data_IF_441368719274
#
_entry.id   IF_441368719274
#
_cell.length_a   1.000
_cell.length_b   1.000
_cell.length_c   1.000
_cell.angle_alpha   90.00
_cell.angle_beta   90.00
_cell.angle_gamma   90.00
#
_symmetry.space_group_name_H-M   'P 1'
#
loop_
_entity.id
_entity.type
_entity.pdbx_description
1 polymer ?
#
# COMPACT_ATOMS: atom_id res chain seq x y z
N UNK A 1 -13.48 -4.50 -8.33
CA UNK A 1 -14.21 -3.41 -8.16
C UNK A 1 -15.79 -3.42 -7.97
N UNK A 2 -16.85 -4.44 -8.87
CA UNK A 2 -18.48 -5.03 -8.44
C UNK A 2 -18.09 -4.91 -6.66
N UNK A 3 -17.34 -5.84 -6.38
CA UNK A 3 -17.45 -6.48 -4.87
C UNK A 3 -17.73 -4.98 -3.95
N UNK A 4 -16.37 -3.98 -4.17
CA UNK A 4 -16.30 -2.82 -3.48
C UNK A 4 -17.51 -2.36 -3.47
N UNK A 5 -17.86 -1.92 -4.69
CA UNK A 5 -19.22 -0.86 -5.37
C UNK A 5 -20.18 -2.21 -4.00
N UNK A 6 -20.54 -3.25 -4.22
CA UNK A 6 -21.54 -4.01 -4.07
C UNK A 6 -21.71 -3.77 -2.51
N UNK A 7 -20.40 -3.94 -1.43
CA UNK A 7 -20.39 -4.16 -0.19
C UNK A 7 -20.57 -2.17 0.26
N UNK A 8 -20.17 -1.17 -0.37
CA UNK A 8 -20.65 0.15 0.03
C UNK A 8 -22.25 0.60 -0.05
N UNK A 9 -23.08 -0.42 -1.28
CA UNK A 9 -24.37 -0.21 -1.19
C UNK A 9 -24.89 -1.04 0.13
N UNK A 10 -24.41 -2.29 0.49
CA UNK A 10 -24.66 -3.03 1.15
C UNK A 10 -24.75 -2.35 3.17
N UNK A 11 -23.85 -1.86 2.87
CA UNK A 11 -23.14 -0.43 4.03
C UNK A 11 -23.69 1.18 4.15
N UNK A 12 -24.70 1.51 3.07
CA UNK A 12 -25.62 2.90 2.56
C UNK A 12 -24.32 4.16 2.66
N UNK A 13 -22.81 3.89 1.59
CA UNK A 13 -22.18 4.73 1.59
C UNK A 13 -21.75 4.68 0.48
N UNK A 14 -22.38 4.16 -0.51
CA UNK A 14 -22.61 4.07 -2.12
C UNK A 14 -22.13 5.55 -2.58
N UNK A 15 -23.35 6.32 -2.05
CA UNK A 15 -23.29 8.08 -2.46
C UNK A 15 -22.14 8.89 -2.12
N UNK A 16 -21.28 8.18 -0.91
CA UNK A 16 -19.85 8.92 -0.50
C UNK A 16 -18.49 7.87 -1.35
N UNK A 17 -18.78 6.91 -2.22
CA UNK A 17 -17.67 6.14 -2.81
C UNK A 17 -17.41 6.17 -4.08
N UNK A 18 -16.08 6.60 -4.58
CA UNK A 18 -15.64 6.89 -5.66
C UNK A 18 -14.47 5.96 -6.48
N UNK A 19 -14.82 4.78 -7.00
CA UNK A 19 -14.09 3.74 -7.58
C UNK A 19 -13.48 4.22 -8.73
N UNK A 20 -11.80 3.80 -9.18
CA UNK A 20 -11.34 4.65 -10.21
C UNK A 20 -10.79 2.96 -10.46
N UNK A 21 -10.78 2.72 -11.34
CA UNK A 21 -10.33 1.24 -12.01
C UNK A 21 -8.99 1.59 -12.90
N UNK A 22 -7.66 2.01 -12.91
CA UNK A 22 -6.78 2.71 -13.15
C UNK A 22 -5.15 1.87 -12.21
N UNK A 23 -4.05 1.76 -13.06
CA UNK A 23 -3.10 2.05 -12.27
C UNK A 23 -2.54 3.63 -11.70
N UNK A 24 -2.39 3.51 -10.05
CA UNK A 24 -2.08 4.50 -9.43
C UNK A 24 -1.66 5.51 -9.97
N UNK A 25 0.12 4.89 -10.38
CA UNK A 25 0.57 5.86 -10.42
C UNK A 25 0.59 6.81 -11.76
N UNK A 26 0.25 6.34 -13.21
CA UNK A 26 -0.10 6.69 -14.10
C UNK A 26 -1.30 7.63 -13.83
N UNK A 27 -2.20 8.09 -12.79
CA UNK A 27 -2.97 8.82 -12.67
C UNK A 27 -3.23 9.68 -11.33
N UNK A 28 -2.10 9.27 -10.50
CA UNK A 28 -1.96 10.45 -9.42
C UNK A 28 -1.59 11.84 -9.68
N UNK A 29 -0.90 11.86 -10.46
CA UNK A 29 -0.79 13.78 -11.14
C UNK A 29 -2.33 14.33 -11.07
N UNK A 30 -3.06 13.71 -11.70
CA UNK A 30 -4.51 14.03 -11.69
C UNK A 30 -5.39 14.38 -10.60
N UNK A 31 -5.15 12.99 -9.56
CA UNK A 31 -5.84 12.75 -8.54
C UNK A 31 -5.56 14.02 -7.74
N UNK A 32 -6.85 14.77 -6.77
CA UNK A 32 -6.64 15.81 -5.96
C UNK A 32 -5.69 14.93 -4.62
N UNK A 33 -5.45 15.95 -3.63
CA UNK A 33 -4.97 15.68 -2.28
C UNK A 33 -6.46 15.20 -1.83
N UNK A 34 -6.15 14.29 -0.27
CA UNK A 34 -6.59 13.65 0.63
C UNK A 34 -6.23 14.08 1.35
N UNK A 35 -7.37 14.24 2.55
CA UNK A 35 -6.42 14.77 4.29
C UNK A 35 -6.01 12.88 4.50
N UNK A 36 -6.36 12.27 4.11
CA UNK A 36 -5.89 11.30 4.46
C UNK A 36 -5.68 9.65 3.72
N UNK A 37 -4.60 9.39 3.16
CA UNK A 37 -3.81 8.64 1.99
C UNK A 37 -3.68 7.30 2.76
N UNK A 38 -4.33 6.37 2.54
CA UNK A 38 -3.73 4.49 2.94
C UNK A 38 -3.50 3.70 1.73
N UNK A 39 -2.74 2.76 2.27
CA UNK A 39 -2.04 2.05 1.18
C UNK A 39 -2.16 0.49 1.80
N UNK A 40 -3.20 -0.03 1.64
CA UNK A 40 -3.43 -1.47 2.67
C UNK A 40 -3.26 -2.55 1.66
N UNK A 41 -1.43 -3.37 1.91
CA UNK A 41 -1.45 -4.53 1.23
C UNK A 41 -1.28 -4.43 -0.28
N UNK A 42 -0.31 -3.02 -1.04
CA UNK A 42 -0.86 -2.98 -2.24
C UNK A 42 0.80 -2.61 -2.23
N UNK A 43 1.95 -2.21 -1.58
CA UNK A 43 3.29 -1.53 -1.72
C UNK A 43 3.83 -3.56 -2.22
N UNK A 44 3.39 -4.65 -1.41
CA UNK A 44 4.00 -6.16 -1.87
C UNK A 44 3.53 -6.39 -3.20
N UNK A 45 2.82 -5.89 -3.73
CA UNK A 45 2.29 -5.93 -5.42
C UNK A 45 3.05 -5.36 -6.45
N UNK A 46 3.51 -4.37 -5.55
CA UNK A 46 3.87 -3.01 -6.52
C UNK A 46 6.11 -3.08 -6.31
N UNK A 47 6.06 -3.61 -7.83
CA UNK A 47 7.63 -3.55 -8.45
C UNK A 47 8.22 -2.29 -7.99
N UNK A 48 7.44 -1.24 -8.57
CA UNK A 48 7.78 -0.07 -8.19
C UNK A 48 7.31 0.63 -7.15
N UNK A 49 8.30 0.52 -6.05
CA UNK A 49 7.62 1.22 -4.60
C UNK A 49 8.10 2.53 -4.03
N UNK A 50 9.27 3.33 -5.17
CA UNK A 50 9.47 4.65 -4.79
C UNK A 50 8.53 5.16 -5.20
N UNK A 51 7.99 4.98 -7.22
CA UNK A 51 7.12 5.42 -7.70
C UNK A 51 5.52 5.53 -6.86
N UNK A 52 5.45 4.92 -6.05
CA UNK A 52 4.18 4.41 -5.58
C UNK A 52 4.11 4.68 -4.09
N UNK A 53 5.36 4.49 -3.19
CA UNK A 53 4.67 5.25 -2.00
C UNK A 53 4.95 6.88 -2.39
N UNK A 54 5.92 7.40 -3.17
CA UNK A 54 6.19 9.06 -3.53
C UNK A 54 4.86 9.68 -3.88
N UNK A 55 4.59 9.37 -4.99
CA UNK A 55 3.35 9.64 -5.41
C UNK A 55 2.49 9.58 -4.48
N UNK A 56 1.75 9.22 -3.85
CA UNK A 56 1.00 8.42 -3.02
C UNK A 56 0.49 9.15 -1.41
N UNK A 57 2.25 9.73 -0.97
CA UNK A 57 2.18 9.97 0.53
C UNK A 57 2.14 11.91 -0.43
N UNK A 58 3.05 12.34 -1.72
CA UNK A 58 2.52 13.81 -2.20
C UNK A 58 0.90 13.90 -2.45
N UNK A 59 0.12 13.15 -2.02
CA UNK A 59 -1.42 13.03 -2.03
C UNK A 59 -1.95 13.19 -1.03
N UNK A 60 -1.34 12.49 0.65
CA UNK A 60 -2.04 12.90 1.29
C UNK A 60 -1.58 14.44 2.13
N UNK A 61 -2.64 15.10 2.83
CA UNK A 61 -2.57 16.39 3.75
C UNK A 61 -2.35 16.36 5.48
N UNK A 62 -2.77 15.29 5.49
CA UNK A 62 -2.93 15.28 7.14
C UNK A 62 -2.01 13.78 7.78
N UNK A 63 -2.39 12.57 7.24
CA UNK A 63 -2.24 11.40 7.69
C UNK A 63 -2.23 10.37 6.51
N UNK A 64 -1.16 9.88 6.68
CA UNK A 64 -0.65 8.73 5.26
C UNK A 64 -0.48 7.38 5.89
N UNK A 65 -1.25 6.33 6.09
CA UNK A 65 -1.24 4.84 6.54
C UNK A 65 -0.92 4.03 5.38
N UNK A 66 0.19 3.09 5.96
CA UNK A 66 0.66 1.84 4.98
C UNK A 66 0.49 0.26 5.81
N UNK A 67 -0.16 -0.61 5.26
CA UNK A 67 -0.04 -2.30 5.88
C UNK A 67 0.50 -2.67 4.34
N UNK A 68 2.17 -3.16 4.98
CA UNK A 68 3.04 -4.21 4.48
C UNK A 68 3.89 -5.29 4.88
N UNK A 69 4.35 -6.27 4.44
CA UNK A 69 4.95 -7.26 4.77
C UNK A 69 5.75 -6.62 5.99
N UNK A 70 6.33 -7.25 6.87
CA UNK A 70 7.34 -6.64 7.79
C UNK A 70 8.37 -7.63 7.15
N UNK A 71 10.08 -6.64 6.71
CA UNK A 71 11.48 -6.80 6.47
C UNK A 71 12.06 -8.14 7.14
N UNK A 72 11.78 -9.21 7.73
CA UNK A 72 12.51 -10.25 8.55
C UNK A 72 12.26 -11.40 7.93
N UNK A 73 13.31 -11.66 8.26
CA UNK A 73 14.11 -12.85 7.29
C UNK A 73 13.03 -14.44 7.08
N UNK A 74 11.90 -14.78 8.24
CA UNK A 74 11.45 -15.50 7.43
C UNK A 74 10.32 -15.01 6.77
N UNK A 75 9.91 -13.68 7.04
CA UNK A 75 8.43 -13.32 5.89
C UNK A 75 9.46 -13.28 4.54
N UNK A 76 10.87 -12.79 4.49
CA UNK A 76 11.02 -12.77 2.76
C UNK A 76 11.29 -14.33 2.33
N UNK A 77 11.52 -15.53 3.18
CA UNK A 77 11.78 -16.93 3.09
C UNK A 77 10.64 -17.38 2.76
N UNK A 78 8.87 -16.58 3.61
CA UNK A 78 7.53 -16.97 3.13
C UNK A 78 7.63 -16.47 1.33
N UNK A 79 7.84 -15.39 1.57
CA UNK A 79 7.41 -14.95 0.21
C UNK A 79 8.11 -15.41 -0.75
N UNK A 80 9.36 -15.46 -0.93
CA UNK A 80 10.31 -16.32 -1.73
C UNK A 80 9.59 -18.03 -1.95
N UNK A 81 9.11 -18.64 -1.03
CA UNK A 81 8.23 -19.96 -1.63
C UNK A 81 7.32 -20.13 -2.25
N UNK A 82 6.54 -18.33 -1.99
CA UNK A 82 5.15 -18.09 -2.23
C UNK A 82 5.20 -17.69 -3.94
N UNK A 83 6.41 -17.24 -4.10
CA UNK A 83 6.55 -16.63 -5.54
C UNK A 83 7.49 -17.69 -6.46
N UNK A 84 8.71 -18.60 -5.61
CA UNK A 84 8.48 -19.67 -6.00
C UNK A 84 7.24 -20.99 -7.08
N UNK A 85 5.91 -21.18 -5.79
CA UNK A 85 4.91 -21.94 -6.16
C UNK A 85 4.41 -20.95 -7.54
N UNK A 86 4.07 -19.58 -7.21
CA UNK A 86 2.91 -18.98 -8.36
C UNK A 86 3.82 -18.85 -9.38
N UNK A 87 5.43 -18.85 -9.66
CA UNK A 87 6.03 -19.55 -11.18
C UNK A 87 5.97 -20.61 -11.91
N UNK A 88 5.81 -21.43 -10.48
CA UNK A 88 5.82 -23.06 -10.82
C UNK A 88 4.39 -23.80 -11.45
N UNK A 89 3.32 -22.35 -11.24
CA UNK A 89 1.60 -22.38 -11.45
C UNK A 89 1.71 -21.89 -12.81
N UNK A 90 2.48 -20.70 -13.42
CA UNK A 90 2.87 -19.92 -14.55
C UNK A 90 1.61 -18.36 -14.24
N UNK A 91 1.43 -18.35 -13.07
CA UNK A 91 1.08 -16.99 -12.54
C UNK A 91 1.89 -16.05 -12.80
N UNK A 92 1.18 -15.06 -13.17
CA UNK A 92 2.04 -13.37 -13.18
C UNK A 92 2.35 -13.09 -12.13
N UNK A 93 1.42 -13.13 -10.86
CA UNK A 93 1.86 -11.97 -9.84
C UNK A 93 3.17 -12.88 -9.27
N UNK A 94 3.50 -11.59 -8.76
CA UNK A 94 4.89 -11.32 -7.52
C UNK A 94 4.33 -10.91 -6.54
N UNK A 95 4.98 -10.95 -5.35
CA UNK A 95 4.78 -10.11 -4.17
C UNK A 95 6.46 -10.02 -4.39
N UNK A 96 6.07 -8.75 -3.50
CA UNK A 96 7.45 -8.38 -3.05
C UNK A 96 7.94 -8.04 -1.18
N UNK A 97 8.98 -7.97 -1.14
CA UNK A 97 9.41 -7.42 0.69
C UNK A 97 9.97 -5.86 0.24
N UNK A 98 9.96 -4.92 0.54
CA UNK A 98 10.48 -4.16 0.23
C UNK A 98 11.27 -3.75 1.77
N UNK A 99 12.54 -3.32 1.85
CA UNK A 99 13.36 -3.06 2.99
C UNK A 99 12.08 -1.44 4.15
N UNK A 100 11.81 -1.81 5.18
CA UNK A 100 10.90 -0.81 5.77
C UNK A 100 11.83 0.55 5.93
N UNK A 101 13.43 -0.09 6.08
CA UNK A 101 13.49 1.68 6.34
C UNK A 101 13.59 2.46 5.16
N UNK A 102 13.79 2.11 3.61
CA UNK A 102 13.23 2.35 2.45
C UNK A 102 12.55 3.23 2.88
N UNK A 103 11.26 2.86 2.77
CA UNK A 103 9.56 3.10 2.88
C UNK A 103 9.62 4.34 3.74
N UNK A 104 10.22 4.14 4.91
CA UNK A 104 10.22 5.06 5.45
C UNK A 104 10.86 5.89 5.68
N UNK A 105 12.24 6.32 4.97
CA UNK A 105 12.77 7.30 4.53
C UNK A 105 12.31 8.09 3.52
N UNK A 106 11.45 7.50 2.66
CA UNK A 106 10.86 8.19 1.26
C UNK A 106 9.68 8.72 1.57
N UNK A 107 9.36 8.35 2.95
CA UNK A 107 7.50 9.04 3.71
C UNK A 107 7.72 10.11 4.12
N UNK A 108 9.02 10.05 5.04
CA UNK A 108 9.71 10.82 6.18
C UNK A 108 10.20 12.51 4.63
N UNK A 109 10.51 12.08 3.74
CA UNK A 109 11.34 12.91 2.55
C UNK A 109 9.84 13.78 2.37
N UNK A 110 8.65 13.21 2.37
CA UNK A 110 7.85 13.92 2.34
C UNK A 110 7.66 14.94 3.25
N UNK A 111 8.59 15.12 4.52
CA UNK A 111 7.21 15.86 5.79
C UNK A 111 6.52 15.53 6.49
N UNK A 112 6.66 13.86 6.45
CA UNK A 112 5.73 13.11 7.22
C UNK A 112 6.51 12.78 8.59
N UNK A 113 5.67 12.35 9.89
CA UNK A 113 6.66 11.74 10.91
C UNK A 113 5.50 10.52 11.34
N UNK A 114 6.04 9.48 11.72
CA UNK A 114 5.68 8.37 11.90
C UNK A 114 5.12 8.55 13.88
N UNK A 115 4.13 8.33 13.52
CA UNK A 115 3.12 8.66 14.93
C UNK A 115 2.27 7.26 15.41
N UNK A 116 2.69 5.94 14.67
CA UNK A 116 2.17 5.15 15.42
C UNK A 116 2.43 3.82 14.22
N UNK A 117 2.87 2.59 14.92
CA UNK A 117 3.46 1.13 14.47
C UNK A 117 3.07 0.27 15.38
N UNK A 118 2.47 -0.90 14.79
CA UNK A 118 1.93 -1.60 15.03
C UNK A 118 2.54 -3.25 14.24
N UNK A 119 3.05 -4.36 14.87
CA UNK A 119 3.14 -5.23 14.25
C UNK A 119 1.94 -6.67 14.10
N UNK A 120 1.19 -7.28 13.20
CA UNK A 120 0.43 -8.13 13.28
C UNK A 120 0.95 -9.56 11.89
N UNK A 121 1.67 -10.27 12.75
CA UNK A 121 2.34 -11.78 12.12
C UNK A 121 3.15 -11.27 10.92
N UNK A 122 2.73 -11.25 10.16
CA UNK A 122 4.00 -11.06 8.81
C UNK A 122 4.20 -9.88 8.57
N UNK A 123 2.53 -9.05 8.91
CA UNK A 123 2.25 -7.76 8.58
C UNK A 123 3.25 -6.23 9.29
N UNK A 124 2.85 -5.22 8.92
CA UNK A 124 3.01 -4.29 9.68
C UNK A 124 2.10 -3.20 9.33
N UNK A 125 1.54 -2.54 10.62
CA UNK A 125 1.07 -1.28 9.98
C UNK A 125 1.86 0.14 10.70
N UNK A 126 1.90 0.92 10.00
CA UNK A 126 2.55 2.36 9.86
C UNK A 126 1.39 3.42 9.60
N UNK A 127 1.68 4.54 10.62
CA UNK A 127 0.85 5.85 10.08
C UNK A 127 1.94 6.61 10.01
N UNK A 128 1.92 7.87 9.64
CA UNK A 128 2.40 9.16 9.60
C UNK A 128 1.36 9.90 9.98
N UNK A 129 2.04 11.05 10.24
CA UNK A 129 1.22 12.65 10.29
C UNK A 129 2.29 13.62 9.50
N UNK A 130 1.82 14.75 9.49
CA UNK A 130 2.58 15.93 8.35
C UNK A 130 2.43 16.85 10.25
#
# INVERSE_FOLDING_TARGET
MRVAQEEAQRQGHADRMRSVHANFVDIAPRLPRADIVTLDRVICCFHDMPALVGLSAAKAGALYGLVYPRDTWWVRAAIGTENLYMRAARTPFRAFVHPSHAVDALVTSHGFEQCFYKTAGAWQVVVYTC
#
